data_IF_203046759280
#
_entry.id   IF_203046759280
#
_cell.length_a   1.000
_cell.length_b   1.000
_cell.length_c   1.000
_cell.angle_alpha   90.00
_cell.angle_beta   90.00
_cell.angle_gamma   90.00
#
_symmetry.space_group_name_H-M   'P 1'
#
loop_
_entity.id
_entity.type
_entity.pdbx_description
1 polymer ?
#
# COMPACT_ATOMS: atom_id res chain seq x y z
N UNK A 1 19.51 5.47 8.05
CA UNK A 1 18.55 6.13 7.71
C UNK A 1 17.51 5.01 7.82
N UNK A 2 16.07 5.19 8.02
CA UNK A 2 15.44 4.43 8.11
C UNK A 2 13.97 4.28 7.32
N UNK A 3 13.69 2.97 6.98
CA UNK A 3 12.87 2.71 6.46
C UNK A 3 11.42 2.46 7.31
N UNK A 4 10.22 2.32 6.29
CA UNK A 4 9.24 1.78 6.66
C UNK A 4 8.80 1.48 5.70
N UNK A 5 7.48 0.31 6.30
CA UNK A 5 6.86 -0.60 5.31
C UNK A 5 5.70 -0.01 5.54
N UNK A 6 4.79 0.69 4.18
CA UNK A 6 3.51 0.82 3.61
C UNK A 6 2.38 -0.59 3.58
N UNK A 7 1.81 -0.57 4.02
CA UNK A 7 -0.06 -1.75 3.84
C UNK A 7 -0.97 -1.02 3.89
N UNK A 8 -1.29 -0.76 2.31
CA UNK A 8 -2.43 -0.37 2.23
C UNK A 8 -3.49 -1.34 1.72
N UNK A 9 -4.80 -1.38 2.05
CA UNK A 9 -5.79 -1.98 1.90
C UNK A 9 -7.10 -1.47 0.92
N UNK A 10 -7.34 -1.37 0.23
CA UNK A 10 -8.22 -0.60 -1.17
C UNK A 10 -8.86 -1.71 -2.21
N UNK A 11 -10.00 -0.98 -2.69
CA UNK A 11 -11.21 -1.56 -3.53
C UNK A 11 -10.17 -1.63 -4.56
N UNK A 12 -10.39 -3.16 -5.39
CA UNK A 12 -9.75 -3.53 -6.47
C UNK A 12 -9.93 -2.48 -7.75
N UNK A 13 -11.00 -2.38 -7.79
CA UNK A 13 -11.50 -0.89 -8.89
C UNK A 13 -10.36 0.25 -8.77
N UNK A 14 -9.67 0.44 -7.90
CA UNK A 14 -8.59 1.59 -8.07
C UNK A 14 -7.64 1.32 -8.24
N UNK A 15 -7.47 0.15 -7.82
CA UNK A 15 -5.54 -0.01 -7.77
C UNK A 15 -4.92 0.18 -8.98
N UNK A 16 -5.77 0.19 -10.47
CA UNK A 16 -4.86 0.77 -11.13
C UNK A 16 -4.21 1.93 -11.42
N UNK A 17 -5.12 2.34 -10.93
CA UNK A 17 -4.91 4.29 -10.45
C UNK A 17 -4.00 4.78 -9.64
N UNK A 18 -4.26 3.98 -8.56
CA UNK A 18 -3.32 4.20 -7.41
C UNK A 18 -1.89 3.54 -8.03
N UNK A 19 -1.17 2.63 -8.41
CA UNK A 19 -0.23 1.87 -9.54
C UNK A 19 0.16 3.12 -10.07
N UNK A 20 -0.36 3.73 -10.98
CA UNK A 20 0.10 4.45 -11.85
C UNK A 20 0.36 5.76 -11.11
N UNK A 21 -0.30 6.41 -10.09
CA UNK A 21 -0.06 7.68 -9.48
C UNK A 21 1.56 7.10 -8.43
N UNK A 22 1.47 5.99 -8.38
CA UNK A 22 2.90 5.56 -7.13
C UNK A 22 4.29 5.58 -8.55
N UNK A 23 3.90 4.92 -10.03
CA UNK A 23 4.97 5.47 -10.73
C UNK A 23 5.70 6.74 -10.72
N UNK A 24 4.35 7.77 -10.97
CA UNK A 24 4.02 9.15 -11.19
C UNK A 24 5.61 9.75 -10.23
N UNK A 25 5.70 9.30 -9.12
CA UNK A 25 6.29 9.83 -7.91
C UNK A 25 7.48 8.79 -7.54
N UNK A 26 7.92 7.93 -8.27
CA UNK A 26 9.01 6.92 -8.60
C UNK A 26 9.23 5.95 -7.76
N UNK A 27 8.05 5.06 -7.25
CA UNK A 27 7.75 4.23 -6.25
C UNK A 27 8.83 3.15 -7.04
N UNK A 28 9.07 2.49 -7.37
CA UNK A 28 9.65 1.83 -8.69
C UNK A 28 9.46 -0.14 -8.05
N UNK A 29 8.37 0.09 -6.66
CA UNK A 29 8.56 -1.42 -6.55
C UNK A 29 7.02 -1.78 -5.55
N UNK A 30 6.31 -2.68 -5.64
CA UNK A 30 5.05 -2.73 -4.80
C UNK A 30 4.79 -4.07 -5.01
N UNK A 31 4.49 -4.53 -3.82
CA UNK A 31 3.83 -6.11 -4.18
C UNK A 31 2.41 -5.90 -3.83
N UNK A 32 1.44 -6.70 -4.81
CA UNK A 32 -0.15 -7.40 -4.46
C UNK A 32 -0.31 -8.02 -4.27
N UNK A 33 -1.36 -8.31 -3.46
CA UNK A 33 -2.06 -9.65 -2.92
C UNK A 33 -3.61 -9.19 -2.96
N UNK A 34 -4.48 -10.19 -3.00
CA UNK A 34 -5.69 -10.21 -2.98
C UNK A 34 -6.70 -11.00 -1.72
N UNK A 35 -7.13 -10.15 -1.33
CA UNK A 35 -7.89 -10.60 0.07
C UNK A 35 -9.15 -10.39 -0.03
N UNK A 36 -9.68 -11.24 1.62
CA UNK A 36 -11.42 -11.28 1.70
C UNK A 36 -11.41 -10.64 3.06
N UNK A 37 -12.51 -9.41 3.18
CA UNK A 37 -12.35 -8.79 5.07
C UNK A 37 -13.49 -8.33 5.27
N UNK A 38 -13.71 -7.65 6.63
CA UNK A 38 -14.72 -7.04 6.36
C UNK A 38 -14.17 -5.90 7.45
N UNK A 39 -15.17 -4.79 8.05
CA UNK A 39 -14.10 -4.07 8.82
C UNK A 39 -14.48 -2.59 7.89
N UNK A 40 -13.44 -1.68 7.71
CA UNK A 40 -13.46 -0.06 7.12
C UNK A 40 -13.37 -0.34 5.54
N UNK A 41 -12.54 -1.77 5.51
CA UNK A 41 -12.56 -2.18 3.51
C UNK A 41 -13.76 -2.74 3.43
N UNK A 42 -14.73 -3.03 3.97
CA UNK A 42 -15.64 -3.93 3.48
C UNK A 42 -16.81 -3.69 2.41
N UNK A 43 -17.43 -3.89 1.68
CA UNK A 43 -18.60 -3.66 1.09
C UNK A 43 -20.00 -3.66 1.88
N UNK A 44 -20.62 -2.95 2.75
CA UNK A 44 -21.40 -3.54 2.83
C UNK A 44 -22.99 -3.86 2.69
N UNK A 45 -22.83 -3.32 1.01
CA UNK A 45 -23.93 -4.06 0.59
C UNK A 45 -24.40 -5.57 0.13
N UNK A 46 -22.89 -6.11 0.67
CA UNK A 46 -22.96 -7.55 0.10
C UNK A 46 -22.75 -8.74 1.34
N UNK A 47 -23.47 -10.04 0.97
CA UNK A 47 -24.07 -10.72 2.00
C UNK A 47 -23.43 -12.13 1.33
N UNK A 48 -22.29 -12.67 1.80
CA UNK A 48 -21.90 -12.09 2.83
C UNK A 48 -20.94 -10.87 3.05
N UNK A 49 -20.79 -9.92 3.95
CA UNK A 49 -19.71 -9.34 4.33
C UNK A 49 -18.78 -9.24 3.83
N UNK A 50 -17.88 -10.28 3.44
CA UNK A 50 -16.74 -10.50 3.25
C UNK A 50 -16.70 -10.28 1.98
N UNK A 51 -15.88 -9.55 1.56
CA UNK A 51 -15.39 -8.67 -0.03
C UNK A 51 -13.88 -8.57 -0.33
N UNK A 52 -13.75 -8.74 -1.74
CA UNK A 52 -12.45 -8.82 -2.22
C UNK A 52 -11.71 -7.38 -2.28
N UNK A 53 -10.46 -7.45 -1.85
CA UNK A 53 -9.47 -6.30 -1.89
C UNK A 53 -8.47 -6.10 -2.17
N UNK A 54 -7.96 -5.30 -2.95
CA UNK A 54 -6.22 -5.43 -2.78
C UNK A 54 -5.48 -4.88 -1.80
N UNK A 55 -4.69 -5.77 -1.47
CA UNK A 55 -3.68 -5.79 -0.50
C UNK A 55 -1.95 -4.84 -1.05
N UNK A 56 -1.50 -3.68 -0.78
CA UNK A 56 -0.40 -3.35 -1.84
C UNK A 56 0.85 -3.19 -0.38
N UNK A 57 1.73 -3.95 -0.56
CA UNK A 57 2.92 -3.36 0.29
C UNK A 57 4.19 -2.59 -0.51
N UNK A 58 4.85 -1.46 0.22
CA UNK A 58 5.99 -1.14 -0.30
C UNK A 58 6.62 -0.83 0.90
N UNK A 59 8.08 -1.13 0.63
CA UNK A 59 9.19 -0.51 1.00
C UNK A 59 9.25 1.16 0.85
N UNK A 60 9.66 1.76 1.53
CA UNK A 60 10.37 3.23 1.27
C UNK A 60 11.18 3.76 2.75
N UNK A 61 11.73 4.83 2.07
CA UNK A 61 12.45 5.56 2.99
C UNK A 61 11.23 6.47 3.65
N UNK A 62 11.79 6.89 5.11
CA UNK A 62 11.16 7.54 5.84
C UNK A 62 10.37 9.42 5.50
N UNK A 63 11.40 9.48 4.82
CA UNK A 63 11.13 10.80 3.52
C UNK A 63 10.39 11.09 2.59
N UNK A 64 9.70 9.77 2.20
CA UNK A 64 9.24 9.57 1.18
C UNK A 64 7.68 9.28 1.62
N UNK A 65 7.69 8.61 2.69
CA UNK A 65 6.59 7.95 3.36
C UNK A 65 4.71 9.26 3.48
N UNK A 66 5.15 10.44 4.06
CA UNK A 66 4.20 11.26 3.53
C UNK A 66 3.53 11.49 1.88
N UNK A 67 4.67 11.72 1.15
CA UNK A 67 4.08 11.61 -0.18
C UNK A 67 3.53 10.36 -0.79
N UNK A 68 3.81 9.11 -0.51
CA UNK A 68 3.63 7.78 -0.59
C UNK A 68 1.67 7.65 -0.27
N UNK A 69 1.77 8.08 1.17
CA UNK A 69 0.24 8.14 2.06
C UNK A 69 -0.31 8.90 1.28
N UNK A 70 0.00 10.24 0.80
CA UNK A 70 -1.00 11.37 0.48
C UNK A 70 -1.55 11.11 -0.64
N UNK A 71 -0.57 10.74 -2.11
CA UNK A 71 -0.71 10.01 -3.23
C UNK A 71 -1.61 8.32 -3.33
N UNK A 72 -1.28 7.46 -2.04
CA UNK A 72 -2.65 6.55 -2.57
C UNK A 72 -4.06 7.01 -2.15
N UNK A 73 -4.01 7.85 -0.93
CA UNK A 73 -6.03 8.54 -0.42
C UNK A 73 -5.88 8.92 -1.17
N UNK A 74 -5.49 10.07 -1.98
CA UNK A 74 -6.04 11.02 -3.08
C UNK A 74 -6.74 9.96 -4.23
N UNK A 75 -6.41 9.28 -4.49
CA UNK A 75 -6.29 8.00 -5.56
C UNK A 75 -7.35 6.97 -5.48
N UNK A 76 -7.24 6.61 -3.79
CA UNK A 76 -7.86 5.47 -4.12
C UNK A 76 -9.14 6.00 -2.82
N UNK A 77 -9.53 7.35 -2.76
CA UNK A 77 -10.79 7.69 -1.93
C UNK A 77 -12.02 7.74 -3.13
N UNK A 78 -12.82 7.12 -2.66
CA UNK A 78 -14.34 7.53 -3.31
C UNK A 78 -15.16 8.64 -2.00
N UNK A 79 -15.14 8.42 -0.85
CA UNK A 79 -15.89 8.93 0.15
C UNK A 79 -16.69 7.94 0.85
N UNK A 80 -16.55 6.67 0.11
CA UNK A 80 -17.56 5.67 0.44
C UNK A 80 -16.99 4.62 1.71
N UNK A 81 -17.45 4.06 2.59
CA UNK A 81 -17.09 3.36 3.64
C UNK A 81 -15.95 2.17 3.49
N UNK A 82 -16.15 2.00 2.55
CA UNK A 82 -15.66 0.60 2.42
C UNK A 82 -14.26 0.56 1.52
N UNK A 83 -13.72 2.25 1.39
CA UNK A 83 -12.42 2.40 0.25
C UNK A 83 -11.37 1.86 1.15
N UNK A 84 -11.27 1.03 2.80
CA UNK A 84 -9.81 0.56 2.84
C UNK A 84 -9.13 1.17 3.63
N UNK A 85 -8.38 1.27 4.13
CA UNK A 85 -7.16 1.76 4.75
C UNK A 85 -5.52 2.01 4.73
N UNK A 86 -4.95 2.67 4.96
CA UNK A 86 -3.39 2.96 4.80
C UNK A 86 -2.39 2.90 6.48
N UNK A 87 -1.23 2.05 6.44
CA UNK A 87 -0.97 1.58 7.57
C UNK A 87 0.76 2.00 7.46
N UNK A 88 1.15 2.55 8.09
CA UNK A 88 2.94 2.49 8.24
C UNK A 88 3.25 1.58 9.39
N UNK A 89 4.49 0.95 8.88
CA UNK A 89 5.13 0.27 10.29
C UNK A 89 6.53 0.63 10.21
N UNK A 90 7.29 0.29 11.19
CA UNK A 90 8.87 0.70 11.06
C UNK A 90 9.71 -0.46 10.55
N UNK A 91 10.20 -0.31 9.84
CA UNK A 91 11.52 -1.46 9.42
C UNK A 91 12.82 -1.62 10.27
N UNK A 92 13.12 -2.39 11.07
CA UNK A 92 14.57 -2.33 11.56
C UNK A 92 15.99 -2.44 10.53
N UNK A 93 15.55 -3.62 9.28
CA UNK A 93 16.65 -3.97 8.81
C UNK A 93 15.87 -4.16 7.47
N UNK A 94 16.92 -4.46 5.99
CA UNK A 94 16.05 -4.74 5.12
C UNK A 94 17.70 -5.13 4.40
N UNK A 95 17.55 -6.64 4.12
CA UNK A 95 18.19 -7.10 3.46
C UNK A 95 18.36 -7.80 2.43
N UNK A 96 19.49 -7.25 1.20
CA UNK A 96 18.94 -7.88 0.10
C UNK A 96 19.44 -9.24 -0.30
N UNK A 97 18.81 -10.23 -1.47
CA UNK A 97 19.28 -11.29 -1.26
C UNK A 97 20.22 -11.59 -2.41
N UNK A 98 20.15 -10.71 -3.23
CA UNK A 98 21.19 -10.80 -4.73
C UNK A 98 22.99 -10.44 -4.14
N UNK A 99 23.04 -9.66 -3.07
CA UNK A 99 24.04 -8.42 -2.79
C UNK A 99 24.42 -9.70 -1.24
N UNK A 100 23.14 -9.84 -0.79
CA UNK A 100 23.49 -10.43 0.06
C UNK A 100 24.19 -9.30 1.83
N UNK A 101 23.76 -8.47 1.35
CA UNK A 101 24.43 -7.46 2.26
C UNK A 101 22.89 -6.16 2.82
N UNK A 102 22.79 -5.79 3.53
CA UNK A 102 22.15 -4.37 3.95
C UNK A 102 21.99 -3.63 3.21
N UNK A 103 20.92 -3.26 2.54
CA UNK A 103 20.26 -2.07 1.68
C UNK A 103 20.66 -0.59 2.85
N UNK A 104 21.32 0.30 2.32
CA UNK A 104 21.24 1.76 2.81
C UNK A 104 20.54 2.32 2.13
N UNK A 105 19.29 2.65 0.75
CA UNK A 105 18.65 2.94 0.35
C UNK A 105 17.68 2.38 -0.50
N UNK A 106 16.69 2.77 -0.78
CA UNK A 106 15.67 2.21 -1.49
C UNK A 106 15.14 3.33 -2.57
N UNK A 107 15.70 2.57 -4.01
CA UNK A 107 14.78 3.21 -5.25
C UNK A 107 14.41 3.04 -5.68
#
# INVERSE_FOLDING_TARGET
>A
MAFKKIIAILQCSVLEKVENALQEINVSGISVTYIKGYGDYANFFQSPPLVKHARIEIFADERKVDLIISTIIQNAHTGLKGDGLVTVLPVEHIYKIATQSEIASIE
#
